data_IF_375344441747
#
_entry.id   IF_375344441747
#
_cell.length_a   1.000
_cell.length_b   1.000
_cell.length_c   1.000
_cell.angle_alpha   90.00
_cell.angle_beta   90.00
_cell.angle_gamma   90.00
#
_symmetry.space_group_name_H-M   'P 1'
#
loop_
_entity.id
_entity.type
_entity.pdbx_description
1 polymer ?
#
# COMPACT_ATOMS: atom_id res chain seq x y z
N UNK A 1 -10.35 -29.46 17.78
CA UNK A 1 -10.69 -28.22 18.63
C UNK A 1 -9.56 -27.27 19.28
N UNK A 2 -8.49 -27.65 18.21
CA UNK A 2 -6.71 -26.68 17.98
C UNK A 2 -7.07 -25.44 16.72
N UNK A 3 -8.15 -25.86 15.38
CA UNK A 3 -8.27 -25.63 14.22
C UNK A 3 -8.76 -24.09 14.62
N UNK A 4 -9.49 -23.95 15.45
CA UNK A 4 -10.72 -22.63 15.16
C UNK A 4 -9.63 -21.39 15.73
N UNK A 5 -8.86 -21.60 17.14
CA UNK A 5 -7.94 -20.40 17.38
C UNK A 5 -6.97 -20.01 16.66
N UNK A 6 -6.23 -20.91 15.61
CA UNK A 6 -5.48 -20.49 14.78
C UNK A 6 -5.92 -19.51 13.56
N UNK A 7 -6.80 -20.27 13.23
CA UNK A 7 -8.15 -19.70 11.98
C UNK A 7 -8.45 -17.94 12.79
N UNK A 8 -8.55 -17.85 13.66
CA UNK A 8 -8.77 -16.75 14.42
C UNK A 8 -7.31 -15.59 14.46
N UNK A 9 -6.16 -16.24 14.74
CA UNK A 9 -5.44 -15.52 14.86
C UNK A 9 -4.68 -14.92 13.53
N UNK A 10 -4.83 -16.11 12.46
CA UNK A 10 -4.66 -15.35 11.34
C UNK A 10 -5.53 -14.49 10.05
N UNK A 11 -6.90 -14.12 10.89
CA UNK A 11 -7.44 -13.19 10.38
C UNK A 11 -7.56 -11.87 11.07
N UNK A 12 -6.95 -11.78 12.72
CA UNK A 12 -6.42 -10.37 13.32
C UNK A 12 -5.46 -9.68 12.26
N UNK A 13 -4.07 -10.61 11.93
CA UNK A 13 -2.59 -10.10 11.59
C UNK A 13 -3.12 -9.63 10.08
N UNK A 14 -4.54 -9.87 9.29
CA UNK A 14 -4.65 -9.91 7.86
C UNK A 14 -5.38 -8.48 8.10
N UNK A 15 -6.25 -8.24 8.99
CA UNK A 15 -6.46 -6.27 9.10
C UNK A 15 -6.05 -5.66 9.70
N UNK A 16 -4.90 -6.33 10.67
CA UNK A 16 -4.03 -5.28 11.19
C UNK A 16 -2.75 -4.87 9.90
N UNK A 17 -2.46 -5.64 8.60
CA UNK A 17 -1.67 -5.25 7.84
C UNK A 17 -2.43 -3.93 7.03
N UNK A 18 -3.56 -3.87 6.74
CA UNK A 18 -4.29 -3.16 5.91
C UNK A 18 -4.31 -1.68 6.87
N UNK A 19 -3.69 -1.64 7.96
CA UNK A 19 -4.09 -0.20 8.95
C UNK A 19 -2.38 0.07 9.19
N UNK A 20 -1.48 -0.56 8.39
CA UNK A 20 -0.11 -0.19 8.98
C UNK A 20 0.19 0.96 7.51
N UNK A 21 -0.98 1.69 6.52
CA UNK A 21 -0.65 2.37 5.81
C UNK A 21 -1.25 3.92 5.87
N UNK A 22 -2.00 3.94 6.98
CA UNK A 22 -2.51 5.70 7.97
C UNK A 22 -2.57 5.68 8.70
N UNK A 23 -1.32 5.69 9.48
CA UNK A 23 -0.36 5.81 10.65
C UNK A 23 0.21 6.97 11.19
N UNK A 24 0.22 7.89 10.14
CA UNK A 24 1.02 9.72 10.21
C UNK A 24 0.08 10.37 10.31
N UNK A 25 -1.15 10.60 10.71
CA UNK A 25 -1.78 12.01 10.63
C UNK A 25 -3.25 11.58 11.79
N UNK A 26 -2.60 11.79 13.01
CA UNK A 26 -4.06 11.47 14.03
C UNK A 26 -3.11 11.96 15.62
N UNK A 27 -2.20 13.35 15.55
CA UNK A 27 -2.04 14.07 16.81
C UNK A 27 -1.80 15.59 16.27
N UNK A 28 -3.21 15.74 16.05
CA UNK A 28 -3.67 17.41 16.71
C UNK A 28 -5.29 17.71 16.63
N UNK A 29 -5.54 16.65 17.71
CA UNK A 29 -7.11 17.03 18.17
C UNK A 29 -7.21 16.87 19.70
N UNK A 30 -6.02 17.59 20.42
CA UNK A 30 -6.45 17.86 22.02
C UNK A 30 -5.09 19.21 22.37
N UNK A 31 -6.06 19.89 23.13
CA UNK A 31 -5.06 21.09 23.05
C UNK A 31 -4.46 21.04 23.83
N UNK A 32 -3.62 21.62 24.45
CA UNK A 32 -2.87 22.28 25.30
C UNK A 32 -2.75 23.59 25.30
N UNK A 33 -3.34 24.55 25.68
CA UNK A 33 -3.41 25.70 26.65
C UNK A 33 -2.20 26.18 27.26
N UNK A 34 -1.19 27.05 27.70
CA UNK A 34 -1.07 28.27 27.88
C UNK A 34 0.53 28.53 27.73
N UNK A 35 0.55 30.01 26.74
CA UNK A 35 1.68 30.89 27.34
C UNK A 35 3.44 30.70 26.97
N UNK A 36 4.25 31.36 26.21
CA UNK A 36 4.95 32.43 25.85
C UNK A 36 6.45 31.89 25.86
N UNK A 37 6.67 32.05 25.02
CA UNK A 37 8.22 32.05 24.20
C UNK A 37 8.38 32.81 23.06
N UNK A 38 8.61 33.93 22.60
CA UNK A 38 8.23 34.63 21.50
C UNK A 38 9.81 33.92 20.62
N UNK A 39 9.87 33.02 19.82
CA UNK A 39 11.27 32.64 19.10
C UNK A 39 10.65 32.59 17.75
N UNK A 40 11.53 34.17 16.96
CA UNK A 40 11.09 34.19 15.45
C UNK A 40 12.09 33.15 15.18
N UNK A 41 11.62 32.18 14.48
CA UNK A 41 11.90 31.09 13.72
C UNK A 41 11.62 31.43 12.54
N UNK A 42 12.53 32.14 11.31
CA UNK A 42 12.82 32.40 9.67
C UNK A 42 13.30 30.99 9.45
N UNK A 43 12.55 30.49 9.48
CA UNK A 43 12.88 29.38 8.25
C UNK A 43 11.36 29.07 7.38
N UNK A 44 11.45 29.99 6.30
CA UNK A 44 10.51 29.16 5.27
C UNK A 44 11.04 28.61 4.12
N UNK A 45 12.32 28.03 4.92
CA UNK A 45 12.58 26.52 3.85
C UNK A 45 11.38 26.08 2.90
N UNK A 46 10.45 26.37 2.22
CA UNK A 46 9.64 25.89 1.13
C UNK A 46 10.74 24.94 0.31
N UNK A 47 11.35 23.67 0.89
CA UNK A 47 12.03 23.08 -0.23
C UNK A 47 10.53 22.83 -1.18
N UNK A 48 10.43 23.47 -2.21
CA UNK A 48 10.32 22.97 -3.58
C UNK A 48 10.74 21.56 -3.85
N UNK A 49 9.73 20.26 -3.30
CA UNK A 49 10.05 19.41 -3.92
C UNK A 49 10.63 18.81 -5.22
N UNK A 50 11.39 19.59 -5.70
CA UNK A 50 11.56 19.07 -7.02
C UNK A 50 11.91 17.75 -7.34
N UNK A 51 11.38 17.46 -8.37
CA UNK A 51 11.69 15.95 -8.57
C UNK A 51 13.22 15.62 -9.02
N UNK A 52 14.04 14.60 -8.29
CA UNK A 52 14.78 14.00 -8.21
C UNK A 52 15.15 13.94 -9.44
N UNK A 53 15.26 14.48 -10.77
CA UNK A 53 16.05 13.09 -12.26
C UNK A 53 16.37 11.54 -11.91
N UNK A 54 16.30 10.92 -12.65
CA UNK A 54 17.08 9.76 -12.96
C UNK A 54 18.99 10.23 -12.50
N UNK A 55 19.61 10.85 -12.91
CA UNK A 55 20.42 11.10 -13.94
C UNK A 55 21.29 11.65 -12.36
N UNK A 56 20.61 12.24 -11.17
CA UNK A 56 20.79 12.40 -10.27
C UNK A 56 21.26 11.40 -8.51
N UNK A 57 20.34 10.67 -9.47
CA UNK A 57 20.63 9.33 -8.32
C UNK A 57 22.17 8.83 -8.12
N UNK A 58 22.55 8.66 -7.15
CA UNK A 58 24.37 8.07 -7.15
C UNK A 58 24.28 6.39 -7.32
N UNK A 59 25.30 5.83 -7.60
CA UNK A 59 25.64 4.54 -8.54
C UNK A 59 24.59 3.20 -7.85
N UNK A 60 24.78 3.49 -6.62
CA UNK A 60 24.34 2.79 -5.52
C UNK A 60 23.06 2.46 -5.28
N UNK A 61 22.27 4.13 -5.73
CA UNK A 61 21.00 3.99 -5.78
C UNK A 61 20.56 3.49 -6.56
N UNK A 62 21.06 4.04 -8.34
CA UNK A 62 20.73 3.63 -9.50
C UNK A 62 20.17 1.82 -9.53
N UNK A 63 21.10 1.57 -8.83
CA UNK A 63 21.45 -0.09 -9.13
C UNK A 63 20.21 -0.91 -8.07
N UNK A 64 20.18 -0.23 -7.38
CA UNK A 64 18.84 -0.49 -6.11
C UNK A 64 17.55 -0.74 -6.91
N UNK A 65 17.46 0.77 -7.43
CA UNK A 65 16.05 1.49 -8.27
C UNK A 65 16.18 1.24 -9.18
N UNK A 66 16.72 0.34 -10.00
CA UNK A 66 16.93 -0.06 -11.55
C UNK A 66 15.50 -0.63 -12.17
N UNK A 67 14.84 -1.18 -11.33
CA UNK A 67 13.39 -1.50 -11.88
C UNK A 67 12.24 -0.48 -11.82
N UNK A 68 12.50 0.81 -11.11
CA UNK A 68 11.88 1.88 -11.50
C UNK A 68 11.92 2.91 -12.24
N UNK A 69 13.29 2.69 -13.16
CA UNK A 69 13.73 3.68 -14.32
C UNK A 69 12.90 4.11 -15.16
N UNK A 70 11.76 3.28 -15.47
CA UNK A 70 11.36 3.85 -17.08
C UNK A 70 10.28 4.24 -16.48
N UNK A 71 9.87 4.15 -15.40
CA UNK A 71 8.35 4.95 -14.55
C UNK A 71 8.78 6.42 -13.48
N UNK A 72 10.19 6.16 -13.29
CA UNK A 72 10.82 7.63 -12.27
C UNK A 72 10.04 8.86 -12.43
N UNK A 73 10.18 9.21 -13.57
CA UNK A 73 9.83 10.46 -14.11
C UNK A 73 8.43 10.79 -13.99
N UNK A 74 7.55 9.60 -13.68
CA UNK A 74 5.91 9.87 -13.56
C UNK A 74 5.77 9.81 -11.98
N UNK A 75 6.86 9.79 -11.17
CA UNK A 75 6.36 9.60 -9.93
C UNK A 75 6.14 10.82 -9.25
N UNK A 76 5.63 11.04 -8.37
CA UNK A 76 5.51 12.76 -7.83
C UNK A 76 6.73 12.37 -6.86
N UNK A 77 7.67 14.12 -6.76
CA UNK A 77 9.14 13.99 -5.71
C UNK A 77 8.63 13.19 -4.37
N UNK A 78 7.52 13.69 -3.77
CA UNK A 78 7.30 13.20 -2.58
C UNK A 78 7.72 11.48 -2.48
N UNK A 79 7.01 10.82 -3.69
CA UNK A 79 7.17 8.82 -3.75
C UNK A 79 8.57 9.10 -3.86
N UNK A 80 9.65 9.78 -5.00
CA UNK A 80 10.64 9.40 -5.56
C UNK A 80 11.55 10.07 -4.13
N UNK A 81 11.31 10.71 -3.26
CA UNK A 81 12.41 11.00 -1.99
C UNK A 81 11.90 9.60 -1.10
N UNK A 82 10.95 8.87 -1.13
CA UNK A 82 10.90 7.64 -0.47
C UNK A 82 11.42 6.50 -0.49
N UNK A 83 11.44 6.50 -2.18
CA UNK A 83 11.95 5.44 -2.87
C UNK A 83 14.00 5.59 -2.55
N UNK A 84 14.60 6.69 -2.76
CA UNK A 84 16.00 7.10 -2.39
C UNK A 84 16.24 6.86 -0.64
N UNK A 85 15.16 7.09 0.12
CA UNK A 85 15.54 6.80 1.86
C UNK A 85 15.59 5.21 1.49
N UNK A 86 14.46 4.57 0.86
CA UNK A 86 14.49 2.93 1.08
C UNK A 86 15.82 2.54 0.19
N UNK A 87 16.92 3.27 -0.44
CA UNK A 87 17.58 3.12 -1.04
C UNK A 87 18.87 3.18 -0.27
N UNK A 88 19.03 4.20 0.48
CA UNK A 88 19.95 4.53 1.35
C UNK A 88 20.05 3.40 2.31
N UNK A 89 19.03 2.71 2.99
CA UNK A 89 18.89 2.19 3.97
C UNK A 89 19.13 0.23 3.24
N UNK A 90 19.06 0.30 2.02
CA UNK A 90 19.73 -1.20 1.51
C UNK A 90 20.71 -1.59 1.80
N UNK A 91 22.41 -1.00 1.84
CA UNK A 91 22.81 -1.34 2.62
C UNK A 91 23.09 -2.11 4.12
N UNK A 92 22.22 -1.39 4.65
CA UNK A 92 22.00 -1.91 6.01
C UNK A 92 21.07 -2.76 6.16
N UNK A 93 19.91 -3.45 5.27
CA UNK A 93 19.16 -4.66 5.18
C UNK A 93 19.62 -5.62 5.12
N UNK A 94 19.22 -6.61 5.77
CA UNK A 94 19.49 -8.57 5.34
C UNK A 94 18.99 -9.13 4.07
N UNK A 95 19.61 -10.05 3.92
CA UNK A 95 19.53 -10.76 2.53
C UNK A 95 17.55 -10.87 2.33
N UNK A 96 17.07 -11.38 3.42
CA UNK A 96 15.83 -11.77 3.09
C UNK A 96 15.08 -10.60 2.52
N UNK A 97 15.79 -9.40 3.34
CA UNK A 97 14.79 -8.28 3.53
C UNK A 97 14.93 -7.59 1.78
N UNK A 98 16.39 -7.08 1.23
CA UNK A 98 16.67 -7.26 -0.21
C UNK A 98 15.85 -8.05 -1.02
N UNK A 99 15.93 -8.93 -0.95
CA UNK A 99 14.79 -9.80 -1.67
C UNK A 99 13.45 -9.37 -1.97
N UNK A 100 12.75 -9.23 -0.17
CA UNK A 100 11.36 -9.22 -0.47
C UNK A 100 11.32 -7.55 -1.16
N UNK A 101 11.85 -6.80 -0.80
CA UNK A 101 12.72 -5.21 -1.69
C UNK A 101 12.25 -5.69 -2.78
N UNK A 102 13.28 -6.25 -3.34
CA UNK A 102 13.18 -6.23 -5.33
C UNK A 102 12.18 -6.64 -5.49
N UNK A 103 11.28 -7.64 -5.02
CA UNK A 103 10.08 -8.70 -5.62
C UNK A 103 9.00 -7.77 -5.34
N UNK A 104 9.14 -7.14 -4.65
CA UNK A 104 7.69 -5.87 -4.40
C UNK A 104 8.05 -4.84 -5.62
N UNK A 105 9.36 -4.28 -5.31
CA UNK A 105 9.91 -3.19 -6.78
C UNK A 105 9.36 -3.84 -8.04
N UNK A 106 9.67 -4.56 -8.47
CA UNK A 106 9.53 -5.38 -9.88
C UNK A 106 7.69 -5.50 -9.83
N UNK A 107 7.32 -6.26 -8.74
CA UNK A 107 5.55 -6.14 -9.21
C UNK A 107 4.94 -4.66 -9.23
N UNK A 108 5.31 -3.76 -8.35
CA UNK A 108 5.09 -2.46 -8.52
C UNK A 108 5.60 -1.70 -9.88
N UNK A 109 6.60 -1.67 -10.01
CA UNK A 109 7.27 -1.85 -11.80
C UNK A 109 6.03 -2.18 -12.87
N UNK A 110 5.92 -3.23 -12.82
CA UNK A 110 4.88 -3.84 -13.45
C UNK A 110 3.40 -3.48 -13.56
N UNK A 111 3.58 -2.89 -12.83
CA UNK A 111 1.39 -2.89 -13.19
C UNK A 111 1.71 -1.33 -13.31
N UNK A 112 1.29 -1.61 -15.06
CA UNK A 112 0.78 -0.71 -15.75
C UNK A 112 0.37 0.65 -14.97
N UNK A 113 -0.06 1.69 -15.76
CA UNK A 113 -0.89 3.04 -15.65
C UNK A 113 -2.43 2.34 -15.21
N UNK A 114 -3.01 1.73 -16.42
CA UNK A 114 -4.36 1.33 -15.84
C UNK A 114 -4.41 0.18 -15.45
N UNK A 115 -3.68 -0.68 -15.17
CA UNK A 115 -3.58 -1.24 -13.53
C UNK A 115 -3.69 -0.54 -12.05
N UNK A 116 -2.75 0.80 -11.98
CA UNK A 116 -2.77 1.02 -11.08
C UNK A 116 -4.38 1.90 -10.93
N UNK A 117 -4.79 2.88 -12.08
CA UNK A 117 -6.17 3.23 -11.83
C UNK A 117 -7.16 2.41 -11.41
N UNK A 118 -7.20 1.14 -12.10
CA UNK A 118 -7.70 0.22 -11.22
C UNK A 118 -7.96 -0.29 -10.38
N UNK A 119 -6.57 -0.44 -9.69
CA UNK A 119 -6.36 -1.02 -8.10
C UNK A 119 -6.90 0.61 -7.34
N UNK A 120 -7.06 1.38 -7.62
CA UNK A 120 -7.51 2.73 -6.80
C UNK A 120 -9.17 2.75 -6.86
N UNK A 121 -9.47 2.53 -8.21
CA UNK A 121 -10.83 2.64 -8.08
C UNK A 121 -11.40 1.45 -7.67
N UNK A 122 -10.86 0.10 -7.74
CA UNK A 122 -11.26 -0.89 -6.65
C UNK A 122 -11.14 -0.36 -5.26
N UNK A 123 -10.27 0.14 -4.57
CA UNK A 123 -9.93 0.59 -3.49
C UNK A 123 -10.87 1.60 -3.29
N UNK A 124 -11.68 2.73 -3.71
CA UNK A 124 -12.52 3.81 -3.62
C UNK A 124 -13.87 2.65 -3.23
N UNK A 125 -13.97 1.80 -4.01
CA UNK A 125 -15.57 1.04 -4.23
C UNK A 125 -15.58 0.41 -2.96
N UNK A 126 -14.18 -0.41 -2.19
CA UNK A 126 -14.28 -0.91 -0.95
C UNK A 126 -14.58 0.42 0.25
N UNK A 127 -14.05 1.76 0.03
CA UNK A 127 -14.35 2.63 1.29
C UNK A 127 -16.20 2.25 1.42
N UNK A 128 -16.14 2.39 0.46
CA UNK A 128 -18.06 2.72 0.47
C UNK A 128 -18.84 1.36 1.65
N UNK A 129 -18.00 0.14 1.77
CA UNK A 129 -18.58 -0.46 2.62
C UNK A 129 -17.93 -0.08 4.26
N UNK A 130 -18.64 -0.20 5.18
CA UNK A 130 -18.48 0.50 6.51
C UNK A 130 -17.67 -1.29 7.41
N UNK A 131 -16.73 -1.68 8.14
CA UNK A 131 -15.85 -2.73 8.31
C UNK A 131 -16.84 -3.51 9.03
N UNK A 132 -17.87 -3.09 9.69
CA UNK A 132 -18.91 -4.03 9.96
C UNK A 132 -20.04 -4.72 8.97
N UNK A 133 -20.16 -4.05 7.49
CA UNK A 133 -20.58 -4.83 6.15
C UNK A 133 -19.86 -5.63 5.63
N UNK A 134 -18.11 -5.58 5.46
CA UNK A 134 -17.17 -6.09 5.00
C UNK A 134 -16.89 -7.23 6.15
N UNK A 135 -17.04 -7.08 7.13
CA UNK A 135 -16.81 -8.82 8.33
C UNK A 135 -18.42 -9.44 7.91
N UNK A 136 -19.25 -8.97 8.29
CA UNK A 136 -20.52 -9.35 7.75
C UNK A 136 -20.34 -10.46 6.28
N UNK A 137 -20.08 -9.63 5.41
CA UNK A 137 -19.79 -9.95 4.14
C UNK A 137 -18.65 -11.10 3.93
N UNK A 138 -17.68 -11.41 4.74
CA UNK A 138 -16.84 -12.37 4.52
C UNK A 138 -16.86 -13.70 5.32
N UNK A 139 -18.01 -13.61 6.90
CA UNK A 139 -18.55 -14.33 7.72
C UNK A 139 -19.34 -15.20 6.61
N UNK A 140 -20.34 -14.10 5.71
CA UNK A 140 -21.41 -14.92 4.79
C UNK A 140 -20.51 -15.89 3.62
N UNK A 141 -19.28 -15.49 3.33
CA UNK A 141 -18.42 -16.05 2.29
C UNK A 141 -17.74 -17.22 3.19
N UNK A 142 -17.58 -17.29 4.22
CA UNK A 142 -17.23 -18.75 4.97
C UNK A 142 -17.84 -19.76 4.85
N UNK A 143 -19.44 -19.24 4.96
CA UNK A 143 -20.78 -20.43 5.13
C UNK A 143 -21.22 -20.70 3.99
N UNK A 144 -20.43 -20.47 3.12
CA UNK A 144 -20.97 -21.23 1.77
C UNK A 144 -20.66 -22.26 1.82
N UNK A 145 -20.96 -23.42 1.19
CA UNK A 145 -20.74 -24.87 0.31
C UNK A 145 -19.64 -24.51 -0.36
N UNK A 146 -18.94 -25.47 -0.21
CA UNK A 146 -17.74 -25.59 -1.68
C UNK A 146 -18.13 -25.34 -2.96
N UNK A 147 -19.33 -25.93 -3.17
CA UNK A 147 -19.83 -26.04 -4.78
C UNK A 147 -20.28 -24.56 -5.18
N UNK A 148 -21.05 -23.33 -4.10
CA UNK A 148 -21.11 -22.43 -4.14
C UNK A 148 -19.93 -21.51 -4.27
N UNK A 149 -19.10 -21.43 -3.54
CA UNK A 149 -17.70 -21.01 -4.02
C UNK A 149 -16.90 -21.61 -4.85
N UNK A 150 -17.17 -22.57 -5.61
CA UNK A 150 -16.85 -22.60 -7.02
C UNK A 150 -17.37 -22.03 -7.96
N UNK A 151 -18.88 -21.86 -7.78
CA UNK A 151 -19.41 -21.59 -8.87
C UNK A 151 -19.53 -19.46 -8.76
N UNK A 152 -18.97 -19.51 -7.64
CA UNK A 152 -18.85 -17.89 -7.19
C UNK A 152 -17.38 -17.44 -7.93
N UNK A 153 -16.31 -18.49 -7.83
CA UNK A 153 -15.36 -17.98 -8.44
C UNK A 153 -15.28 -18.28 -10.17
N UNK A 154 -15.97 -19.36 -10.78
CA UNK A 154 -16.76 -19.58 -12.21
C UNK A 154 -17.03 -18.36 -12.56
N UNK A 155 -17.92 -18.12 -11.93
CA UNK A 155 -18.49 -16.40 -12.28
C UNK A 155 -17.64 -15.54 -12.43
N UNK A 156 -17.11 -15.27 -11.54
CA UNK A 156 -15.99 -14.61 -11.38
C UNK A 156 -15.10 -14.45 -12.80
N UNK A 157 -14.56 -15.93 -13.12
CA UNK A 157 -13.47 -15.97 -13.92
C UNK A 157 -14.69 -15.70 -15.50
N UNK A 158 -15.61 -15.97 -15.63
CA UNK A 158 -16.28 -16.09 -16.86
C UNK A 158 -17.08 -14.75 -17.29
N UNK A 159 -16.70 -13.70 -15.91
CA UNK A 159 -17.16 -12.40 -15.71
C UNK A 159 -15.96 -10.98 -16.56
N UNK A 160 -15.33 -11.98 -16.40
CA UNK A 160 -13.55 -11.43 -16.47
C UNK A 160 -13.22 -11.55 -17.80
N UNK A 161 -13.00 -10.24 -18.50
CA UNK A 161 -11.75 -9.66 -19.53
C UNK A 161 -10.94 -9.42 -18.50
N UNK A 162 -9.28 -9.78 -18.72
CA UNK A 162 -8.69 -9.07 -18.12
C UNK A 162 -8.24 -7.73 -17.18
N UNK A 163 -8.95 -8.16 -16.15
CA UNK A 163 -8.37 -6.98 -15.36
C UNK A 163 -8.15 -6.96 -14.54
N UNK A 164 -6.54 -6.96 -13.86
CA UNK A 164 -5.54 -7.46 -13.14
C UNK A 164 -6.07 -6.26 -11.55
N UNK A 165 -6.07 -6.76 -10.55
CA UNK A 165 -6.86 -6.18 -9.58
C UNK A 165 -8.05 -6.48 -9.21
N UNK A 166 -8.07 -7.70 -8.76
CA UNK A 166 -10.12 -8.02 -8.07
C UNK A 166 -9.95 -8.19 -6.79
N UNK A 167 -10.57 -6.71 -5.93
CA UNK A 167 -11.35 -7.53 -4.72
C UNK A 167 -12.91 -8.14 -4.85
N UNK A 168 -12.96 -8.73 -3.81
CA UNK A 168 -14.06 -9.41 -3.93
C UNK A 168 -15.35 -8.39 -3.71
N UNK A 169 -16.44 -8.32 -4.66
CA UNK A 169 -17.81 -7.40 -4.81
C UNK A 169 -18.50 -7.89 -3.74
N UNK A 170 -18.83 -7.52 -2.50
CA UNK A 170 -19.48 -7.52 -1.63
C UNK A 170 -21.27 -7.07 -2.22
N UNK A 171 -22.26 -7.84 -2.44
CA UNK A 171 -23.40 -7.61 -2.95
C UNK A 171 -24.26 -7.03 -1.85
#
# INVERSE_FOLDING_TARGET
MTVEKDQMIGNQKCQNRFIYLNQLSAFLKSGFFTLGLAVLISIASTSLAFAQSWQKLNEDQRSVLAPLQEDWSSLTPSRQKKWVEVANRYPQMSEAERIALQSRMAEWAGLSNKQRQSARDNYLRTLKFSPEKKAAAWESYQQLSEEDKKRLAEKKASSTKPTTVTSPTLK
#
